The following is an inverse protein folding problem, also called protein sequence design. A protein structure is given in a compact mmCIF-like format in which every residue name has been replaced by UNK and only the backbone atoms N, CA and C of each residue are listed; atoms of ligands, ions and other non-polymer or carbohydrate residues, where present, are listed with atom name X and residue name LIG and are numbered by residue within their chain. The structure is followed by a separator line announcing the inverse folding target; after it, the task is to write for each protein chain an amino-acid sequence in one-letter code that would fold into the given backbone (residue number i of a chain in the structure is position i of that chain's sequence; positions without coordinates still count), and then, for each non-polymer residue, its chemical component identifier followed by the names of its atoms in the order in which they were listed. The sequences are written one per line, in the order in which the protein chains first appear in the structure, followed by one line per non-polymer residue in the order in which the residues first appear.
data_IF_826670549882
#
_entry.id   IF_826670549882
#
_cell.length_a   1.000
_cell.length_b   1.000
_cell.length_c   1.000
_cell.angle_alpha   90.00
_cell.angle_beta   90.00
_cell.angle_gamma   90.00
#
_symmetry.space_group_name_H-M   'P 1'
#
loop_
_entity.id
_entity.type
_entity.pdbx_description
1 polymer ?
#
# COMPACT_ATOMS: atom_id res chain seq x y z
N UNK A 1 -15.19 5.09 -0.27
CA UNK A 1 -14.02 4.51 -0.87
C UNK A 1 -13.37 5.64 -0.69
N UNK A 2 -13.70 7.10 -1.11
CA UNK A 2 -12.60 7.67 -1.35
C UNK A 2 -12.42 8.27 0.11
N UNK A 3 -12.69 8.40 1.02
CA UNK A 3 -12.23 8.62 2.94
C UNK A 3 -11.32 7.85 3.28
N UNK A 4 -11.70 6.52 2.86
CA UNK A 4 -10.45 4.86 3.04
C UNK A 4 -9.09 5.53 2.15
N UNK A 5 -9.39 5.73 1.08
CA UNK A 5 -8.13 5.86 0.21
C UNK A 5 -7.43 7.14 0.60
N UNK A 6 -7.80 8.45 1.06
CA UNK A 6 -7.23 9.60 1.75
C UNK A 6 -6.57 9.45 2.85
N UNK A 7 -7.27 8.40 3.58
CA UNK A 7 -6.72 7.96 4.58
C UNK A 7 -5.63 7.13 4.81
N UNK A 8 -5.27 6.24 3.72
CA UNK A 8 -4.47 5.29 3.89
C UNK A 8 -3.23 6.07 2.90
N UNK A 9 -3.49 6.98 2.20
CA UNK A 9 -2.79 7.56 1.63
C UNK A 9 -1.24 9.16 2.42
N UNK A 10 -2.13 9.46 3.29
CA UNK A 10 -2.07 10.37 4.26
C UNK A 10 -1.52 9.72 5.12
N UNK A 11 -1.86 8.35 5.63
CA UNK A 11 -0.84 7.47 6.95
C UNK A 11 0.53 7.36 6.28
N UNK A 12 0.54 6.55 5.10
CA UNK A 12 1.67 5.81 4.65
C UNK A 12 2.32 6.59 4.40
N UNK A 13 2.34 8.02 3.53
CA UNK A 13 3.21 9.08 3.80
C UNK A 13 3.55 9.30 4.90
N UNK A 14 2.70 9.60 5.97
CA UNK A 14 3.15 9.87 7.37
C UNK A 14 4.06 8.76 8.28
N UNK A 15 3.97 7.64 7.76
CA UNK A 15 4.74 6.71 8.73
C UNK A 15 5.97 6.76 7.98
N UNK A 16 6.28 7.09 6.42
CA UNK A 16 7.65 6.93 5.88
C UNK A 16 8.11 7.99 6.03
N UNK A 17 7.86 9.37 6.60
CA UNK A 17 8.48 10.31 7.18
C UNK A 17 8.67 10.44 8.76
N UNK A 18 7.97 9.46 9.17
CA UNK A 18 8.43 9.35 11.19
C UNK A 18 9.82 8.39 10.92
N UNK A 19 10.14 7.43 9.82
CA UNK A 19 10.98 6.54 9.82
C UNK A 19 12.39 7.00 9.16
N UNK A 20 12.18 8.28 8.05
CA UNK A 20 13.03 8.41 7.48
C UNK A 20 13.65 9.81 7.79
N UNK A 21 15.19 9.87 8.59
CA UNK A 21 15.94 10.90 9.11
C UNK A 21 15.52 11.95 8.20
N UNK A 22 15.96 12.82 8.94
CA UNK A 22 15.07 14.69 8.38
C UNK A 22 16.19 14.61 7.05
N UNK A 23 17.26 14.59 7.16
CA UNK A 23 18.42 14.88 5.88
C UNK A 23 18.09 13.88 4.70
N UNK A 24 17.63 12.76 4.77
CA UNK A 24 17.36 11.76 3.34
C UNK A 24 15.94 11.70 2.99
N UNK A 25 14.94 12.44 3.71
CA UNK A 25 13.61 12.79 3.32
C UNK A 25 13.02 12.47 1.84
N UNK A 26 13.67 13.56 1.16
CA UNK A 26 13.25 13.29 -0.54
C UNK A 26 13.81 12.40 -0.51
N UNK A 27 14.70 11.07 -0.22
CA UNK A 27 15.27 9.94 -1.23
C UNK A 27 14.05 8.92 -0.73
N UNK A 28 13.63 8.65 0.44
CA UNK A 28 13.12 7.78 0.82
C UNK A 28 11.80 8.13 0.32
N UNK A 29 11.06 9.35 0.05
CA UNK A 29 9.78 9.63 -0.56
C UNK A 29 9.82 9.41 -1.87
N UNK A 30 10.77 9.53 -2.83
CA UNK A 30 11.13 9.12 -4.19
C UNK A 30 11.47 7.71 -4.28
N UNK A 31 11.77 6.96 -3.27
CA UNK A 31 12.11 5.00 -3.39
C UNK A 31 10.62 5.13 -3.44
N UNK A 32 9.29 5.73 -2.44
CA UNK A 32 8.83 4.61 -1.98
C UNK A 32 7.65 4.95 -3.58
N UNK A 33 7.54 6.45 -3.64
CA UNK A 33 6.85 6.34 -4.88
C UNK A 33 7.58 5.06 -6.26
N UNK A 34 8.50 5.18 -6.56
CA UNK A 34 8.85 4.32 -7.74
C UNK A 34 9.23 2.80 -7.42
N UNK A 35 8.61 2.95 -6.21
CA UNK A 35 8.41 1.31 -5.59
C UNK A 35 6.89 1.27 -5.98
N UNK A 36 5.66 1.59 -5.53
CA UNK A 36 4.70 1.99 -5.95
C UNK A 36 4.04 1.92 -7.19
N UNK A 37 4.62 2.78 -7.70
CA UNK A 37 4.12 2.80 -9.45
C UNK A 37 3.83 1.70 -10.57
N UNK A 38 5.40 1.06 -10.25
CA UNK A 38 5.05 -0.26 -11.26
C UNK A 38 4.01 -1.50 -10.79
N UNK A 39 3.77 -1.37 -9.36
CA UNK A 39 2.78 -2.37 -8.82
C UNK A 39 1.30 -1.65 -9.00
N UNK A 40 1.28 -0.31 -8.87
CA UNK A 40 0.21 0.00 -9.62
C UNK A 40 -0.55 -0.40 -10.63
N UNK A 41 0.61 -0.39 -11.75
CA UNK A 41 0.36 -0.61 -13.08
C UNK A 41 0.14 -1.82 -13.17
N UNK A 42 0.64 -2.69 -12.71
CA UNK A 42 0.83 -4.28 -13.07
C UNK A 42 -0.76 -4.45 -12.48
N UNK A 43 -1.29 -4.03 -11.15
CA UNK A 43 -2.75 -4.50 -10.39
C UNK A 43 -3.78 -3.68 -11.66
N UNK A 44 -3.63 -2.45 -12.15
CA UNK A 44 -4.39 -2.57 -13.42
C UNK A 44 -4.45 -3.15 -14.66
N UNK A 45 -3.52 -3.53 -15.17
CA UNK A 45 -3.40 -4.71 -16.11
C UNK A 45 -4.03 -6.00 -15.74
N UNK A 46 -3.49 -6.71 -14.65
CA UNK A 46 -3.97 -8.06 -13.91
C UNK A 46 -5.42 -8.11 -13.91
N UNK A 47 -6.08 -7.07 -13.56
CA UNK A 47 -7.18 -6.62 -13.03
C UNK A 47 -8.10 -7.04 -14.03
N UNK A 48 -7.72 -6.33 -15.21
CA UNK A 48 -8.72 -5.88 -16.30
C UNK A 48 -8.61 -7.50 -16.85
N UNK A 49 -7.79 -8.28 -17.10
CA UNK A 49 -7.54 -9.41 -17.84
C UNK A 49 -8.19 -10.46 -16.55
N UNK A 50 -8.36 -10.43 -15.53
CA UNK A 50 -8.86 -11.45 -14.80
C UNK A 50 -10.47 -11.25 -14.56
N UNK A 51 -10.61 -10.25 -14.40
CA UNK A 51 -11.87 -9.95 -14.79
C UNK A 51 -12.97 -10.13 -15.80
N UNK A 52 -12.42 -9.98 -17.29
CA UNK A 52 -12.86 -10.74 -18.48
C UNK A 52 -12.63 -12.65 -18.15
N UNK A 53 -11.99 -12.80 -17.62
CA UNK A 53 -12.16 -14.25 -17.56
C UNK A 53 -12.80 -15.38 -16.41
N UNK A 54 -12.85 -14.85 -15.15
CA UNK A 54 -13.09 -15.30 -14.16
C UNK A 54 -14.01 -14.61 -13.64
N UNK A 55 -14.64 -13.01 -14.15
CA UNK A 55 -15.36 -12.41 -13.49
C UNK A 55 -15.24 -11.55 -11.96
N UNK A 56 -16.30 -10.76 -12.03
CA UNK A 56 -15.82 -9.74 -11.04
C UNK A 56 -15.63 -10.20 -9.55
N UNK A 57 -16.72 -10.84 -9.49
CA UNK A 57 -17.20 -11.74 -8.28
C UNK A 57 -15.49 -12.07 -7.05
N UNK A 58 -14.64 -13.09 -8.20
CA UNK A 58 -13.63 -13.71 -8.14
C UNK A 58 -12.48 -12.82 -7.59
N UNK A 59 -12.48 -11.97 -8.18
CA UNK A 59 -11.33 -10.30 -8.18
C UNK A 59 -11.53 -9.54 -7.24
N UNK A 60 -12.77 -9.59 -6.92
CA UNK A 60 -12.83 -8.73 -5.45
C UNK A 60 -13.15 -9.27 -4.44
N UNK A 61 -13.49 -10.68 -4.26
CA UNK A 61 -12.88 -11.68 -3.29
C UNK A 61 -11.42 -11.82 -3.01
N UNK A 62 -10.66 -11.72 -3.95
CA UNK A 62 -9.37 -11.71 -3.53
C UNK A 62 -8.32 -10.41 -3.24
N UNK A 63 -9.15 -9.67 -3.73
CA UNK A 63 -8.39 -8.19 -3.25
C UNK A 63 -8.86 -8.09 -1.66
N UNK A 64 -10.43 -8.51 -1.34
CA UNK A 64 -10.75 -8.77 0.05
C UNK A 64 -9.63 -9.21 0.94
N UNK A 65 -8.96 -10.54 0.29
CA UNK A 65 -8.14 -11.13 0.85
C UNK A 65 -6.87 -10.81 1.32
N UNK A 66 -6.53 -9.91 0.11
CA UNK A 66 -5.24 -9.45 0.07
C UNK A 66 -5.03 -8.03 0.96
N UNK A 67 -6.14 -7.52 1.10
CA UNK A 67 -5.84 -6.49 1.90
C UNK A 67 -6.37 -6.67 3.76
N UNK A 68 -6.99 -8.09 3.71
CA UNK A 68 -6.88 -8.51 5.36
C UNK A 68 -5.29 -8.97 5.60
N UNK A 69 -4.24 -10.06 4.62
CA UNK A 69 -3.09 -10.01 4.71
C UNK A 69 -2.38 -8.57 4.96
N UNK A 70 -2.57 -7.79 3.96
CA UNK A 70 -1.53 -6.52 4.34
C UNK A 70 -2.15 -6.03 6.07
N UNK A 71 -3.55 -5.67 6.53
CA UNK A 71 -3.56 -5.34 7.97
C UNK A 71 -2.82 -6.37 9.01
N UNK A 72 -2.85 -7.79 8.50
CA UNK A 72 -2.36 -8.52 9.59
C UNK A 72 -0.67 -8.13 9.82
N UNK A 73 -0.14 -7.91 8.51
CA UNK A 73 0.98 -7.50 8.30
C UNK A 73 1.92 -6.53 8.94
N UNK A 74 0.97 -5.48 9.01
CA UNK A 74 0.96 -4.09 9.50
C UNK A 74 0.61 -4.19 11.11
N UNK A 75 0.05 -5.29 11.65
CA UNK A 75 -0.40 -5.61 12.85
C UNK A 75 1.01 -5.93 13.37
N UNK A 76 1.73 -6.80 12.69
CA UNK A 76 2.76 -7.40 13.12
C UNK A 76 3.87 -6.25 12.77
N UNK A 77 4.25 -5.22 12.33
CA UNK A 77 4.85 -3.84 12.45
C UNK A 77 5.02 -3.03 13.65
N UNK A 78 6.14 -3.35 14.64
CA UNK A 78 6.00 -2.90 15.98
C UNK A 78 6.26 -1.51 16.19
N UNK A 79 5.62 -0.92 16.64
CA UNK A 79 6.06 0.85 16.60
C UNK A 79 7.52 1.25 16.95
N UNK A 80 7.96 2.10 16.03
CA UNK A 80 9.53 2.62 16.33
C UNK A 80 9.43 3.09 17.47
N UNK A 81 8.44 3.79 17.80
CA UNK A 81 8.35 5.00 18.84
C UNK A 81 8.56 4.45 20.51
N UNK A 82 8.67 2.99 20.41
CA UNK A 82 8.99 2.87 21.96
C UNK A 82 10.13 2.39 21.94
N UNK A 83 10.91 2.79 21.38
CA UNK A 83 12.43 2.29 21.17
C UNK A 83 13.78 3.24 21.61
N UNK A 84 13.05 4.26 21.55
CA UNK A 84 14.02 5.36 21.52
C UNK A 84 13.58 5.89 23.57
#
# INVERSE_FOLDING_TARGET
ISFATCCFDIQSFNFTLEFANTDKMPTYTALRASVIAPFRSMLLLISGLFIDWIGYRIVFTFCIILLFIAGLLLWQVKDPRHTI
#
